data_IF_922747944165
#
_entry.id   IF_922747944165
#
_cell.length_a   1.000
_cell.length_b   1.000
_cell.length_c   1.000
_cell.angle_alpha   90.00
_cell.angle_beta   90.00
_cell.angle_gamma   90.00
#
_symmetry.space_group_name_H-M   'P 1'
#
loop_
_entity.id
_entity.type
_entity.pdbx_description
1 polymer ?
#
# COMPACT_ATOMS: atom_id res chain seq x y z
N UNK A 1 -13.52 72.48 -25.98
CA UNK A 1 -12.59 71.08 -26.20
C UNK A 1 -12.12 70.66 -25.01
N UNK A 2 -13.09 69.60 -24.13
CA UNK A 2 -12.77 68.97 -22.77
C UNK A 2 -12.88 67.58 -22.56
N UNK A 3 -11.80 66.59 -22.87
CA UNK A 3 -11.94 65.06 -22.66
C UNK A 3 -11.91 64.26 -21.19
N UNK A 4 -12.60 63.50 -21.03
CA UNK A 4 -12.96 63.31 -19.68
C UNK A 4 -12.09 62.11 -20.03
N UNK A 5 -10.81 61.55 -19.31
CA UNK A 5 -10.50 60.24 -19.02
C UNK A 5 -10.81 59.50 -18.23
N UNK A 6 -11.36 58.70 -18.53
CA UNK A 6 -12.18 57.58 -18.28
C UNK A 6 -11.33 56.06 -17.57
N UNK A 7 -11.20 55.70 -16.49
CA UNK A 7 -9.83 55.27 -15.82
C UNK A 7 -10.61 53.87 -15.92
N UNK A 8 -10.71 52.82 -16.64
CA UNK A 8 -11.21 51.17 -16.12
C UNK A 8 -10.03 50.66 -14.92
N UNK A 9 -10.59 50.42 -14.18
CA UNK A 9 -10.25 49.15 -13.27
C UNK A 9 -10.65 47.68 -13.57
N UNK A 10 -9.23 47.20 -13.52
CA UNK A 10 -8.83 45.76 -14.51
C UNK A 10 -9.40 45.08 -13.12
N UNK A 11 -10.03 44.12 -12.98
CA UNK A 11 -11.18 42.87 -11.61
C UNK A 11 -10.25 41.78 -12.51
N UNK A 12 -9.36 41.59 -11.28
CA UNK A 12 -8.64 40.10 -11.42
C UNK A 12 -9.81 38.93 -11.24
N UNK A 13 -10.19 38.11 -11.93
CA UNK A 13 -10.87 37.24 -11.67
C UNK A 13 -9.81 35.72 -11.53
N UNK A 14 -9.85 35.75 -10.54
CA UNK A 14 -9.01 34.50 -9.31
C UNK A 14 -10.12 33.72 -10.31
N UNK A 15 -9.88 32.54 -11.35
CA UNK A 15 -10.52 31.15 -11.45
C UNK A 15 -10.34 29.98 -10.15
N UNK A 16 -10.81 29.87 -9.61
CA UNK A 16 -10.29 28.80 -8.90
C UNK A 16 -10.58 27.67 -9.46
N UNK A 17 -9.30 26.83 -9.32
CA UNK A 17 -8.91 25.70 -9.74
C UNK A 17 -10.19 24.34 -8.60
N UNK A 18 -10.89 23.56 -9.49
CA UNK A 18 -11.53 22.53 -8.83
C UNK A 18 -10.36 21.82 -8.44
N UNK A 19 -10.78 21.79 -6.97
CA UNK A 19 -9.93 20.56 -5.87
C UNK A 19 -10.61 19.24 -6.35
N UNK A 20 -10.00 18.59 -7.24
CA UNK A 20 -10.53 17.29 -7.50
C UNK A 20 -11.07 16.53 -5.36
N UNK A 21 -11.98 16.42 -5.70
CA UNK A 21 -12.02 15.26 -4.39
C UNK A 21 -11.77 14.01 -4.51
N UNK A 22 -10.87 13.22 -4.48
CA UNK A 22 -10.45 11.89 -3.91
C UNK A 22 -11.59 11.33 -3.56
N UNK A 23 -11.75 10.59 -4.18
CA UNK A 23 -13.19 9.95 -3.63
C UNK A 23 -12.59 8.41 -2.93
N UNK A 24 -12.43 8.67 -1.93
CA UNK A 24 -11.60 7.15 -0.78
C UNK A 24 -12.57 6.10 -1.44
N UNK A 25 -11.84 5.20 -1.18
CA UNK A 25 -12.26 3.54 -1.24
C UNK A 25 -12.56 3.69 0.22
N UNK A 26 -13.92 3.07 0.70
CA UNK A 26 -14.15 2.24 2.48
C UNK A 26 -15.04 1.55 2.41
N UNK A 27 -14.51 0.26 3.09
CA UNK A 27 -14.66 -1.02 3.48
C UNK A 27 -14.81 -1.33 5.44
N UNK A 28 -15.47 -2.19 5.26
CA UNK A 28 -15.61 -2.45 6.74
C UNK A 28 -15.25 -1.16 8.01
N UNK A 29 -15.85 0.00 7.50
CA UNK A 29 -15.40 1.02 8.09
C UNK A 29 -13.93 2.20 8.46
N UNK A 30 -13.18 1.69 7.87
CA UNK A 30 -12.27 2.10 6.83
C UNK A 30 -11.96 2.76 5.70
N UNK A 31 -11.14 4.15 5.64
CA UNK A 31 -11.08 4.61 4.33
C UNK A 31 -9.99 5.05 4.16
N UNK A 32 -9.71 4.29 2.91
CA UNK A 32 -8.32 4.82 2.46
C UNK A 32 -8.19 6.06 1.06
N UNK A 33 -7.10 6.94 1.35
CA UNK A 33 -7.28 7.82 0.23
C UNK A 33 -7.10 6.89 -1.53
N UNK A 34 -7.51 7.92 -2.46
CA UNK A 34 -7.64 7.10 -3.94
C UNK A 34 -6.22 7.14 -4.11
N UNK A 35 -5.62 8.11 -3.51
CA UNK A 35 -3.95 8.09 -4.21
C UNK A 35 -2.99 8.08 -3.16
N UNK A 36 -1.77 8.16 -3.11
CA UNK A 36 -0.56 7.88 -2.40
C UNK A 36 0.84 8.54 -2.88
N UNK A 37 0.97 9.51 -2.48
CA UNK A 37 2.64 9.98 -3.02
C UNK A 37 3.55 9.16 -2.71
N UNK A 38 4.42 8.44 -3.51
CA UNK A 38 5.81 7.98 -3.20
C UNK A 38 6.74 8.57 -4.42
N UNK A 39 7.86 9.42 -3.42
CA UNK A 39 9.04 10.05 -4.09
C UNK A 39 7.87 10.94 -4.96
N UNK A 40 8.05 11.40 -6.18
CA UNK A 40 8.00 12.02 -6.86
C UNK A 40 6.85 11.41 -7.81
N UNK A 41 6.45 10.07 -7.67
CA UNK A 41 5.05 9.43 -8.11
C UNK A 41 4.02 9.74 -7.49
N UNK A 42 2.86 9.25 -7.90
CA UNK A 42 1.33 9.41 -7.36
C UNK A 42 0.88 7.96 -7.92
N UNK A 43 0.58 6.97 -6.76
CA UNK A 43 0.53 5.73 -6.73
C UNK A 43 -1.05 5.52 -6.92
N UNK A 44 -1.98 5.12 -7.37
CA UNK A 44 -3.39 5.04 -7.46
C UNK A 44 -4.03 3.85 -6.60
N UNK A 45 -4.83 3.62 -5.96
CA UNK A 45 -5.68 2.75 -5.06
C UNK A 45 -5.91 1.79 -5.88
N UNK A 46 -5.48 0.54 -6.12
CA UNK A 46 -5.77 -0.36 -7.42
C UNK A 46 -7.23 -1.36 -7.04
N UNK A 47 -7.75 -2.04 -5.10
CA UNK A 47 -8.54 -2.49 -4.65
C UNK A 47 -8.33 -2.27 -3.30
N UNK A 48 -9.25 -2.67 -2.20
CA UNK A 48 -9.49 -2.84 -0.92
C UNK A 48 -10.02 -4.04 -0.94
N UNK A 49 -9.51 -4.69 0.38
CA UNK A 49 -9.55 -6.50 1.19
C UNK A 49 -9.54 -6.14 2.02
N UNK A 50 -10.48 -6.83 2.48
CA UNK A 50 -10.73 -7.07 4.78
C UNK A 50 -10.13 -9.00 4.68
N UNK A 51 -9.21 -9.17 4.85
CA UNK A 51 -8.99 -10.19 6.03
C UNK A 51 -9.89 -10.35 6.96
N UNK A 52 -10.65 -11.21 7.23
CA UNK A 52 -11.09 -12.08 8.43
C UNK A 52 -10.54 -13.48 8.65
N UNK A 53 -10.56 -13.66 10.26
CA UNK A 53 -10.46 -15.29 10.14
C UNK A 53 -11.46 -15.76 11.68
N UNK A 54 -12.21 -16.61 10.78
CA UNK A 54 -13.57 -17.13 11.56
C UNK A 54 -14.46 -15.95 11.36
N UNK A 55 -14.87 -15.50 12.70
CA UNK A 55 -15.83 -14.16 12.60
C UNK A 55 -15.34 -12.87 12.70
N UNK A 56 -14.14 -12.80 13.03
CA UNK A 56 -13.11 -11.86 13.51
C UNK A 56 -12.47 -11.10 11.88
N UNK A 57 -12.60 -9.37 12.19
CA UNK A 57 -12.26 -8.65 11.01
C UNK A 57 -10.57 -8.72 11.32
N UNK A 58 -9.64 -8.84 10.62
CA UNK A 58 -8.13 -8.49 11.51
C UNK A 58 -7.99 -7.48 10.62
N UNK A 59 -7.59 -6.94 9.19
CA UNK A 59 -7.39 -5.89 8.38
C UNK A 59 -7.95 -5.35 7.47
N UNK A 60 -8.14 -4.33 7.26
CA UNK A 60 -8.74 -3.79 5.71
C UNK A 60 -6.92 -3.45 5.24
N UNK A 61 -7.04 -4.53 3.60
CA UNK A 61 -5.82 -3.65 2.71
C UNK A 61 -5.62 -2.37 1.99
N UNK A 62 -4.85 -1.91 1.80
CA UNK A 62 -5.20 -1.27 -0.29
C UNK A 62 -3.88 -1.29 -0.46
N UNK A 63 -3.85 -2.07 -2.19
CA UNK A 63 -2.85 -2.08 -3.10
C UNK A 63 -2.67 -0.59 -3.64
N UNK A 64 -1.63 0.06 -3.81
CA UNK A 64 -1.56 1.10 -4.68
C UNK A 64 -0.38 1.07 -5.52
N UNK A 65 -1.00 1.33 -6.90
CA UNK A 65 0.10 0.76 -7.88
C UNK A 65 0.14 2.35 -8.85
N UNK A 66 1.37 2.71 -9.38
CA UNK A 66 1.91 3.38 -10.51
C UNK A 66 0.19 3.29 -11.50
N UNK A 67 0.67 1.66 -12.20
CA UNK A 67 -0.58 1.50 -13.27
C UNK A 67 -1.65 0.24 -12.35
N UNK A 68 -3.13 0.68 -12.42
CA UNK A 68 -4.15 0.03 -11.75
C UNK A 68 -3.77 -1.60 -12.59
N UNK A 69 -4.22 -2.52 -12.27
CA UNK A 69 -4.54 -3.64 -12.61
C UNK A 69 -4.87 -4.47 -11.82
N UNK A 70 -5.79 -6.37 -13.03
CA UNK A 70 -5.56 -7.38 -11.89
C UNK A 70 -5.11 -8.37 -12.24
N UNK A 71 -3.83 -8.56 -12.94
CA UNK A 71 -3.31 -8.82 -13.37
C UNK A 71 -1.65 -8.77 -12.40
N UNK A 72 -1.71 -9.77 -11.55
CA UNK A 72 -0.47 -10.07 -10.27
C UNK A 72 0.47 -10.62 -10.90
N UNK A 73 0.43 -11.41 -11.70
CA UNK A 73 2.21 -11.54 -12.16
C UNK A 73 2.89 -10.23 -12.91
N UNK A 74 1.79 -9.77 -14.00
CA UNK A 74 2.47 -8.52 -14.31
C UNK A 74 2.75 -7.21 -13.55
N UNK A 75 1.71 -7.38 -12.41
CA UNK A 75 2.00 -6.53 -11.19
C UNK A 75 3.58 -6.73 -10.46
N UNK A 76 3.68 -8.02 -10.22
CA UNK A 76 4.73 -8.48 -9.05
C UNK A 76 6.32 -8.62 -10.13
N UNK A 77 5.96 -8.47 -11.69
CA UNK A 77 7.30 -8.76 -12.79
C UNK A 77 7.61 -7.08 -13.18
N UNK A 78 6.50 -5.61 -12.54
CA UNK A 78 6.98 -4.65 -12.86
C UNK A 78 8.09 -4.05 -11.96
N UNK A 79 9.22 -3.36 -12.61
CA UNK A 79 9.54 -2.34 -11.53
C UNK A 79 9.01 -1.30 -11.60
N UNK A 80 8.22 -1.15 -10.72
CA UNK A 80 7.56 0.15 -10.57
C UNK A 80 7.10 0.50 -9.05
N UNK A 81 6.96 1.64 -8.49
CA UNK A 81 6.81 1.98 -7.28
C UNK A 81 4.92 1.47 -6.77
N UNK A 82 5.03 0.66 -5.99
CA UNK A 82 4.14 0.46 -5.39
C UNK A 82 3.53 0.15 -3.47
N UNK A 83 2.56 0.05 -3.16
CA UNK A 83 3.00 0.47 -1.73
C UNK A 83 1.37 -0.62 -1.39
N UNK A 84 1.73 -1.25 0.03
CA UNK A 84 0.51 -2.09 0.30
C UNK A 84 0.59 -1.45 1.51
N UNK A 85 -0.93 -1.28 2.23
CA UNK A 85 -1.44 -0.36 3.41
C UNK A 85 -2.10 -1.46 4.10
N UNK A 86 -1.85 -2.16 5.19
CA UNK A 86 -2.76 -2.92 6.26
C UNK A 86 -3.21 -1.79 7.66
N UNK A 87 -4.54 -1.31 7.37
CA UNK A 87 -4.99 -0.98 8.45
C UNK A 87 -5.91 -2.15 9.63
N UNK A 88 -5.31 -2.17 10.50
CA UNK A 88 -5.43 -3.36 11.42
C UNK A 88 -7.01 -2.64 12.48
N UNK A 89 -7.91 -3.88 12.18
CA UNK A 89 -8.97 -3.89 13.08
C UNK A 89 -9.57 -4.21 14.17
N UNK A 90 -8.12 -4.81 14.79
CA UNK A 90 -8.03 -5.38 16.32
C UNK A 90 -6.35 -5.22 16.57
N UNK A 91 -5.96 -5.76 17.75
CA UNK A 91 -4.36 -6.04 18.18
C UNK A 91 -3.99 -7.23 17.45
N UNK A 92 -2.63 -7.37 17.10
CA UNK A 92 -2.00 -8.62 16.77
C UNK A 92 -0.81 -8.26 16.96
N UNK A 93 -0.52 -9.62 17.52
CA UNK A 93 1.05 -9.82 17.84
C UNK A 93 1.89 -10.23 17.09
N UNK A 94 3.26 -9.51 17.11
CA UNK A 94 4.12 -9.10 16.29
C UNK A 94 4.15 -10.80 15.69
N UNK A 95 4.72 -12.04 16.88
CA UNK A 95 4.78 -13.14 16.96
C UNK A 95 3.82 -13.50 15.22
N UNK A 96 2.37 -13.32 15.64
CA UNK A 96 1.30 -13.99 14.44
C UNK A 96 1.51 -12.83 13.29
N UNK A 97 2.14 -12.10 13.12
CA UNK A 97 2.27 -10.55 12.14
C UNK A 97 3.63 -11.83 11.25
N UNK A 98 4.85 -11.55 12.17
CA UNK A 98 5.93 -12.51 11.30
C UNK A 98 5.59 -14.31 10.92
N UNK A 99 5.32 -14.78 11.95
CA UNK A 99 4.55 -15.78 11.13
C UNK A 99 4.06 -16.08 10.00
N UNK A 100 2.90 -15.05 9.67
CA UNK A 100 2.10 -15.30 8.72
C UNK A 100 2.90 -14.37 7.30
N UNK A 101 4.23 -14.08 7.53
CA UNK A 101 5.00 -13.03 6.17
C UNK A 101 5.88 -14.76 6.28
N UNK A 102 6.33 -15.65 6.97
CA UNK A 102 7.10 -16.66 7.07
C UNK A 102 6.30 -17.90 6.13
N UNK A 103 5.15 -18.08 6.53
CA UNK A 103 4.17 -18.69 5.80
C UNK A 103 3.94 -18.04 4.19
N UNK A 104 3.65 -17.13 4.03
CA UNK A 104 3.58 -16.28 2.76
C UNK A 104 4.71 -16.38 1.76
N UNK A 105 5.74 -16.50 2.81
CA UNK A 105 7.11 -16.42 1.65
C UNK A 105 7.34 -17.99 1.18
N UNK A 106 7.04 -18.93 2.52
CA UNK A 106 7.02 -20.45 1.92
C UNK A 106 5.86 -21.09 0.52
N UNK A 107 4.78 -20.28 0.88
CA UNK A 107 4.02 -20.65 0.20
C UNK A 107 3.93 -20.17 -1.23
N UNK A 108 4.68 -18.97 -1.57
CA UNK A 108 5.07 -18.12 -3.06
C UNK A 108 6.37 -18.41 -3.51
N UNK A 109 7.46 -18.57 -2.68
CA UNK A 109 8.98 -18.58 -3.08
C UNK A 109 9.39 -20.24 -2.96
N UNK A 110 9.36 -21.07 -3.88
CA UNK A 110 9.99 -22.25 -3.94
C UNK A 110 11.69 -21.82 -3.58
N UNK A 111 12.06 -22.54 -2.44
CA UNK A 111 13.50 -22.68 -2.22
C UNK A 111 14.09 -20.77 -2.19
N UNK A 112 13.29 -20.43 -1.31
CA UNK A 112 14.07 -19.17 -1.06
C UNK A 112 15.51 -18.74 -0.77
N UNK A 113 16.35 -18.21 -1.45
CA UNK A 113 17.93 -17.90 -0.71
C UNK A 113 17.90 -17.47 0.38
N UNK A 114 18.93 -17.84 1.28
CA UNK A 114 19.53 -17.60 2.52
C UNK A 114 19.58 -15.86 2.62
N UNK A 115 19.73 -15.15 1.83
CA UNK A 115 19.70 -13.49 2.05
C UNK A 115 18.02 -13.45 2.03
N UNK A 116 16.90 -13.90 1.18
CA UNK A 116 15.94 -13.68 1.24
C UNK A 116 14.68 -13.49 2.06
N UNK A 117 15.58 -15.03 3.60
CA UNK A 117 15.04 -15.61 4.77
C UNK A 117 15.26 -14.76 5.37
N UNK A 118 17.07 -14.15 5.46
CA UNK A 118 17.36 -12.99 6.37
C UNK A 118 16.53 -11.64 5.75
N UNK A 119 16.45 -11.55 5.45
CA UNK A 119 15.50 -9.84 5.05
C UNK A 119 13.98 -10.13 5.52
N UNK A 120 13.48 -11.18 5.34
CA UNK A 120 12.16 -11.26 6.08
C UNK A 120 12.05 -11.46 7.97
N UNK A 121 13.54 -12.30 7.64
CA UNK A 121 13.68 -12.50 9.57
C UNK A 121 14.14 -10.63 10.09
N UNK A 122 15.02 -9.75 8.96
CA UNK A 122 14.73 -8.69 9.51
C UNK A 122 13.77 -7.26 9.24
N UNK A 123 12.63 -8.37 8.43
CA UNK A 123 11.20 -7.68 8.96
C UNK A 123 10.67 -7.55 10.07
N UNK A 124 10.44 -8.93 10.77
CA UNK A 124 9.70 -9.41 11.39
C UNK A 124 10.75 -8.34 13.01
N UNK A 125 12.00 -8.25 12.66
CA UNK A 125 12.52 -7.31 13.60
C UNK A 125 12.17 -6.04 13.81
N UNK A 126 11.49 -5.64 12.67
CA UNK A 126 11.43 -4.27 12.45
C UNK A 126 9.67 -3.89 13.10
N UNK A 127 9.21 -4.85 13.44
CA UNK A 127 7.70 -4.88 13.50
C UNK A 127 7.65 -4.89 15.24
N UNK A 128 6.51 -3.96 15.64
CA UNK A 128 5.72 -4.24 16.95
C UNK A 128 4.85 -4.46 16.77
N UNK A 129 4.50 -5.42 17.95
CA UNK A 129 3.13 -5.70 17.92
C UNK A 129 1.81 -4.36 17.55
N UNK A 130 1.27 -4.88 16.84
CA UNK A 130 0.04 -4.07 15.99
C UNK A 130 -0.95 -3.58 16.86
N UNK A 131 -1.60 -2.28 17.28
CA UNK A 131 -2.85 -2.49 17.92
C UNK A 131 -3.97 -2.04 16.58
N UNK A 132 -5.11 -2.27 17.59
CA UNK A 132 -6.30 -2.08 16.87
C UNK A 132 -6.07 0.16 16.15
N UNK A 133 -6.13 -0.15 15.39
CA UNK A 133 -6.53 1.55 14.42
C UNK A 133 -4.98 1.50 13.82
N UNK A 134 -4.07 0.84 14.15
CA UNK A 134 -2.42 1.03 13.36
C UNK A 134 -2.20 0.42 12.59
N UNK A 135 -1.72 1.45 10.99
CA UNK A 135 -1.09 1.01 10.17
C UNK A 135 -0.04 0.34 9.78
N UNK A 136 -0.03 -0.61 9.25
CA UNK A 136 1.49 -0.79 8.52
C UNK A 136 1.21 -0.78 7.18
N UNK A 137 1.96 0.10 6.30
CA UNK A 137 2.39 0.67 5.46
C UNK A 137 4.00 0.06 4.40
N UNK A 138 4.07 -0.55 3.56
CA UNK A 138 5.11 -1.27 3.00
C UNK A 138 5.20 -0.70 1.95
N UNK A 139 6.28 0.37 1.22
CA UNK A 139 6.42 0.91 -0.11
C UNK A 139 7.38 0.48 -0.60
N UNK A 140 7.63 -0.32 -1.72
CA UNK A 140 8.87 -0.39 -2.57
C UNK A 140 9.07 0.75 -3.81
N UNK A 141 10.11 1.53 -3.77
CA UNK A 141 10.94 2.08 -4.80
C UNK A 141 11.34 1.59 -5.51
N UNK A 142 11.99 1.31 -6.85
CA UNK A 142 12.97 0.95 -7.77
C UNK A 142 14.01 1.72 -7.44
N UNK A 143 15.10 1.16 -7.48
CA UNK A 143 16.79 1.87 -6.66
C UNK A 143 17.17 1.64 -5.03
N UNK A 144 15.79 2.35 -4.49
CA UNK A 144 15.42 2.28 -2.91
C UNK A 144 15.29 0.85 -2.40
N UNK A 145 14.41 -0.19 -2.81
CA UNK A 145 13.88 -0.90 -2.03
C UNK A 145 12.79 -0.62 -1.35
N UNK A 146 12.09 -1.23 -0.23
CA UNK A 146 10.58 -1.15 0.67
C UNK A 146 11.03 -0.74 1.57
N UNK A 147 10.55 0.44 1.95
CA UNK A 147 10.43 0.93 3.43
C UNK A 147 8.96 0.23 3.63
N UNK A 148 9.55 0.46 5.38
CA UNK A 148 8.35 -0.16 6.38
C UNK A 148 8.08 1.38 7.21
N UNK A 149 6.62 1.24 7.63
CA UNK A 149 6.39 2.24 8.39
C UNK A 149 5.21 1.54 9.03
N UNK A 150 5.00 1.74 10.46
CA UNK A 150 4.02 1.36 11.64
C UNK A 150 3.91 2.25 12.80
N UNK A 151 2.06 2.72 12.39
CA UNK A 151 1.44 3.66 13.12
C UNK A 151 2.01 5.13 12.80
N UNK A 152 2.61 5.37 10.99
CA UNK A 152 3.54 6.47 10.65
C UNK A 152 4.71 6.90 11.37
N UNK A 153 5.24 5.87 11.55
CA UNK A 153 6.73 6.01 12.24
C UNK A 153 7.69 5.37 10.89
N UNK A 154 8.79 5.20 10.89
CA UNK A 154 9.51 4.67 9.82
C UNK A 154 10.52 3.58 11.05
N UNK A 155 10.26 2.77 10.64
CA UNK A 155 10.94 1.34 10.94
C UNK A 155 12.48 0.86 10.42
N UNK A 156 12.06 1.16 9.11
CA UNK A 156 13.73 0.99 8.23
C UNK A 156 12.84 0.54 6.69
N UNK A 157 14.22 -0.10 5.76
CA UNK A 157 13.97 0.20 4.69
C UNK A 157 15.18 -1.69 4.33
N UNK A 158 14.73 -2.20 3.67
CA UNK A 158 14.89 -3.39 3.11
C UNK A 158 15.14 -3.01 1.51
N UNK A 159 16.42 -3.80 1.17
CA UNK A 159 16.66 -3.64 -0.22
C UNK A 159 16.41 -4.55 -0.87
N UNK A 160 16.11 -4.22 -2.38
CA UNK A 160 15.78 -5.40 -3.46
C UNK A 160 14.42 -5.73 -4.03
N UNK A 161 14.62 -5.43 -4.90
CA UNK A 161 13.35 -6.35 -5.77
C UNK A 161 12.85 -7.40 -5.42
N UNK A 162 13.38 -8.60 -5.45
CA UNK A 162 13.11 -9.58 -4.67
C UNK A 162 12.45 -9.81 -3.54
N UNK A 163 12.98 -9.43 -2.42
CA UNK A 163 12.09 -8.93 -1.38
C UNK A 163 10.88 -8.54 -1.55
N UNK A 164 10.81 -7.51 -2.04
CA UNK A 164 9.54 -6.60 -2.60
C UNK A 164 8.63 -7.53 -3.22
N UNK A 165 9.01 -8.28 -4.20
CA UNK A 165 8.37 -8.81 -5.16
C UNK A 165 7.81 -10.72 -3.86
N UNK A 166 8.78 -11.06 -3.45
CA UNK A 166 8.20 -11.92 -2.79
C UNK A 166 7.13 -11.57 -1.54
N UNK A 167 7.44 -10.04 -0.85
CA UNK A 167 6.62 -9.78 0.61
C UNK A 167 5.09 -9.71 -0.31
N UNK A 168 5.41 -8.73 -1.07
CA UNK A 168 3.44 -8.35 -1.68
C UNK A 168 3.05 -9.56 -2.19
N UNK A 169 3.67 -10.87 -2.91
CA UNK A 169 3.38 -12.61 -3.38
C UNK A 169 2.49 -12.84 -2.18
N UNK A 170 2.78 -12.63 -0.86
CA UNK A 170 1.91 -12.85 0.52
C UNK A 170 0.67 -12.50 0.20
N UNK A 171 -0.01 -11.59 -0.94
CA UNK A 171 -1.29 -11.29 -1.15
C UNK A 171 -1.75 -11.46 -2.28
N UNK A 172 -0.94 -11.34 -2.90
CA UNK A 172 -1.15 -11.57 -4.58
C UNK A 172 -0.50 -12.84 -5.00
N UNK A 173 0.38 -13.67 -4.47
CA UNK A 173 0.61 -14.44 -5.14
C UNK A 173 -0.32 -15.61 -5.22
N UNK A 174 0.87 -16.98 -5.94
CA UNK A 174 -0.55 -18.12 -6.71
C UNK A 174 -1.05 -18.76 -5.56
N UNK A 175 -0.58 -18.16 -4.19
CA UNK A 175 -0.80 -18.87 -2.45
C UNK A 175 -1.29 -18.15 -1.51
N UNK A 176 -2.17 -16.84 -1.63
CA UNK A 176 -1.93 -15.71 -0.88
C UNK A 176 -2.42 -16.07 1.05
N UNK A 177 -2.11 -15.54 1.39
CA UNK A 177 -2.72 -15.38 2.64
C UNK A 177 -3.65 -15.70 3.18
N UNK A 178 -4.21 -14.82 3.09
CA UNK A 178 -5.50 -14.06 3.23
C UNK A 178 -6.36 -15.01 2.23
N UNK A 179 -6.10 -15.54 1.17
CA UNK A 179 -6.96 -16.19 0.73
C UNK A 179 -7.21 -15.68 -0.83
N UNK A 180 -7.79 -16.57 -1.90
CA UNK A 180 -7.79 -16.13 -3.24
C UNK A 180 -8.85 -14.71 -3.55
N UNK A 181 -10.20 -14.75 -2.49
CA UNK A 181 -11.20 -13.78 -2.19
C UNK A 181 -10.91 -12.19 -2.27
N UNK A 182 -9.84 -12.70 -1.23
CA UNK A 182 -9.07 -10.79 -0.95
C UNK A 182 -8.04 -10.91 -1.46
N UNK A 183 -7.19 -11.84 -2.44
CA UNK A 183 -6.60 -11.53 -3.63
C UNK A 183 -7.17 -10.76 -4.62
N UNK A 184 -8.47 -11.67 -5.25
CA UNK A 184 -9.43 -10.61 -6.48
C UNK A 184 -9.66 -9.27 -6.15
N UNK A 185 -10.30 -9.08 -4.52
CA UNK A 185 -10.97 -8.16 -4.14
C UNK A 185 -9.53 -6.57 -4.42
N UNK A 186 -8.24 -7.24 -3.66
CA UNK A 186 -6.90 -6.62 -3.78
C UNK A 186 -6.80 -5.94 -5.36
N UNK A 187 -7.10 -7.13 -5.90
CA UNK A 187 -6.12 -6.73 -7.48
C UNK A 187 -7.90 -6.35 -8.47
N UNK A 188 -9.07 -5.43 -8.02
CA UNK A 188 -9.47 -4.36 -8.11
C UNK A 188 -11.12 -5.05 -8.88
N UNK A 189 -11.14 -6.29 -8.34
CA UNK A 189 -12.72 -7.09 -8.37
C UNK A 189 -12.55 -7.64 -9.50
#
# INVERSE_FOLDING_TARGET
MRHHALVLTLALVIAGLPLSEASAGSLAGVTLPDRATVGEQTLTLNGLALRSKLTFKVYVAGLYLAHQGSDAAAILAADAPRQMVMHFLRSVDRGKICEAWDEGLAANTANPSAELRGQFAELCKLMPDSANGTQIVLTYQPGEGTSIRVGGVEKGRIAGKPFADALLGCWIGPRPGPGDAFKKALLGG
#
